data_IF_352816396237
#
_entry.id   IF_352816396237
#
_cell.length_a   1.000
_cell.length_b   1.000
_cell.length_c   1.000
_cell.angle_alpha   90.00
_cell.angle_beta   90.00
_cell.angle_gamma   90.00
#
_symmetry.space_group_name_H-M   'P 1'
#
loop_
_entity.id
_entity.type
_entity.pdbx_description
1 polymer ?
#
# COMPACT_ATOMS: atom_id res chain seq x y z
N UNK A 1 49.04 50.61 9.81
CA UNK A 1 49.98 51.16 11.56
C UNK A 1 49.41 50.02 12.18
N UNK A 2 50.82 49.16 12.26
CA UNK A 2 51.77 48.70 13.34
C UNK A 2 50.59 47.90 14.53
N UNK A 3 50.77 46.78 14.49
CA UNK A 3 52.14 45.94 15.37
C UNK A 3 51.53 46.20 16.73
N UNK A 4 51.46 44.82 17.63
CA UNK A 4 52.57 44.30 18.35
C UNK A 4 52.18 42.87 18.95
N UNK A 5 52.82 41.62 18.50
CA UNK A 5 52.89 40.63 19.69
C UNK A 5 53.43 40.93 20.52
N UNK A 6 54.22 40.22 21.69
CA UNK A 6 54.49 38.74 21.70
C UNK A 6 53.93 37.85 23.09
N UNK A 7 54.12 36.82 23.24
CA UNK A 7 54.47 35.70 24.30
C UNK A 7 55.81 35.79 25.04
N UNK A 8 56.10 35.36 26.11
CA UNK A 8 56.77 33.94 26.40
C UNK A 8 56.95 33.55 27.34
N UNK A 9 57.34 32.22 27.39
CA UNK A 9 57.82 30.99 28.56
C UNK A 9 57.03 30.65 30.25
N UNK A 10 57.47 29.42 30.31
CA UNK A 10 57.41 28.70 31.17
C UNK A 10 57.45 27.27 31.26
N UNK A 11 58.46 26.68 31.34
CA UNK A 11 58.78 25.20 31.44
C UNK A 11 59.00 25.05 33.03
N UNK A 12 58.79 23.85 33.53
CA UNK A 12 59.53 23.16 34.47
C UNK A 12 59.31 21.82 34.30
N UNK A 13 60.73 20.87 34.84
CA UNK A 13 60.60 19.37 34.23
C UNK A 13 60.83 18.58 35.75
N UNK A 14 60.52 17.65 36.46
CA UNK A 14 60.49 17.02 36.92
C UNK A 14 60.39 15.78 37.02
N UNK A 15 60.75 15.08 37.50
CA UNK A 15 62.18 13.46 37.25
C UNK A 15 61.33 12.43 38.20
N UNK A 16 61.14 11.09 37.62
CA UNK A 16 61.69 9.81 38.40
C UNK A 16 60.90 9.69 39.40
N UNK A 17 60.73 8.31 39.76
CA UNK A 17 61.08 7.09 40.20
C UNK A 17 60.49 5.82 39.77
N UNK A 18 60.95 4.47 39.01
CA UNK A 18 60.79 3.69 39.38
C UNK A 18 60.92 2.70 40.59
N UNK A 19 59.95 1.98 40.76
CA UNK A 19 60.00 0.66 41.33
C UNK A 19 59.21 -1.00 40.79
N UNK A 20 60.04 -1.22 40.29
CA UNK A 20 59.93 -3.15 39.64
C UNK A 20 59.70 -3.56 41.26
N UNK A 21 58.80 -4.34 41.26
CA UNK A 21 58.47 -5.68 41.94
C UNK A 21 57.57 -6.25 40.85
N UNK A 22 58.27 -7.81 40.45
CA UNK A 22 57.82 -9.09 40.39
C UNK A 22 56.80 -9.27 40.97
N UNK A 23 56.35 -9.87 41.21
CA UNK A 23 55.40 -11.27 41.60
C UNK A 23 53.88 -12.24 40.62
N UNK A 24 54.73 -13.07 40.54
CA UNK A 24 53.14 -14.64 40.23
C UNK A 24 52.25 -14.46 39.22
N UNK A 25 52.47 -15.01 38.24
CA UNK A 25 51.35 -15.92 37.58
C UNK A 25 50.36 -16.40 38.09
N UNK A 26 49.25 -16.15 37.87
CA UNK A 26 47.93 -17.67 37.68
C UNK A 26 46.90 -17.02 36.90
N UNK A 27 47.14 -18.33 36.17
CA UNK A 27 46.07 -18.57 35.27
C UNK A 27 44.75 -18.42 35.64
N UNK A 28 44.16 -17.86 34.87
CA UNK A 28 42.66 -17.54 35.00
C UNK A 28 42.22 -17.72 33.43
N UNK A 29 41.53 -18.57 33.68
CA UNK A 29 40.21 -19.59 32.43
C UNK A 29 39.45 -18.37 31.92
N UNK A 30 39.43 -18.10 30.34
CA UNK A 30 38.19 -17.26 30.14
C UNK A 30 37.04 -17.53 30.20
N UNK A 31 36.24 -16.96 31.20
CA UNK A 31 34.66 -17.00 31.63
C UNK A 31 34.36 -16.62 30.45
N UNK A 32 33.03 -16.95 30.00
CA UNK A 32 32.80 -17.32 28.37
C UNK A 32 31.85 -16.16 28.39
N UNK A 33 31.90 -15.60 27.31
CA UNK A 33 31.14 -14.28 26.61
C UNK A 33 29.26 -14.42 26.90
N UNK A 34 29.08 -13.61 27.67
CA UNK A 34 27.90 -13.51 28.35
C UNK A 34 26.72 -13.01 26.65
N UNK A 35 26.08 -13.92 26.26
CA UNK A 35 25.12 -14.14 25.06
C UNK A 35 24.54 -12.72 24.90
N UNK A 36 24.73 -12.04 23.73
CA UNK A 36 24.21 -11.17 23.12
C UNK A 36 22.97 -11.31 23.42
N UNK A 37 21.71 -10.45 24.04
CA UNK A 37 21.25 -10.09 24.32
C UNK A 37 20.84 -10.08 22.43
N UNK A 38 19.63 -11.54 22.09
CA UNK A 38 18.97 -11.52 21.08
C UNK A 38 17.96 -10.23 20.72
N UNK A 39 18.50 -9.66 19.59
CA UNK A 39 17.33 -8.48 19.40
C UNK A 39 16.45 -9.14 18.27
N UNK A 40 15.38 -9.07 19.10
CA UNK A 40 13.98 -9.62 18.66
C UNK A 40 14.08 -9.28 17.44
N UNK A 41 14.55 -10.31 16.30
CA UNK A 41 14.17 -9.71 15.42
C UNK A 41 12.54 -9.06 14.82
N UNK A 42 12.67 -8.18 14.31
CA UNK A 42 11.90 -8.07 13.84
C UNK A 42 10.86 -8.56 12.95
N UNK A 43 9.45 -9.11 13.31
CA UNK A 43 8.69 -9.91 12.90
C UNK A 43 8.65 -9.28 11.17
N UNK A 44 8.74 -10.32 10.22
CA UNK A 44 8.87 -10.20 9.19
C UNK A 44 7.85 -10.46 8.53
N UNK A 45 7.90 -9.47 7.11
CA UNK A 45 6.56 -9.25 6.68
C UNK A 45 6.51 -9.89 4.72
N UNK A 46 5.37 -10.11 4.90
CA UNK A 46 5.06 -11.21 3.39
C UNK A 46 4.25 -9.69 2.54
N UNK A 47 4.61 -9.82 1.26
CA UNK A 47 3.96 -8.78 0.27
C UNK A 47 2.86 -9.79 -0.46
N UNK A 48 1.71 -9.54 -0.66
CA UNK A 48 0.85 -10.16 -1.40
C UNK A 48 0.30 -9.74 -2.47
N UNK A 49 0.30 -10.17 -3.70
CA UNK A 49 0.57 -9.40 -4.95
C UNK A 49 -0.68 -10.18 -6.09
N UNK A 50 -1.78 -9.69 -6.37
CA UNK A 50 -2.78 -10.12 -7.20
C UNK A 50 -2.23 -10.38 -8.70
N UNK A 51 -2.32 -11.17 -9.66
CA UNK A 51 -2.32 -11.23 -11.18
C UNK A 51 -3.56 -11.73 -11.82
N UNK A 52 -4.21 -10.75 -11.95
CA UNK A 52 -5.25 -10.75 -12.86
C UNK A 52 -5.72 -11.59 -13.97
N UNK A 53 -4.13 -11.78 -14.84
CA UNK A 53 -4.40 -12.59 -15.97
C UNK A 53 -4.71 -13.81 -15.48
N UNK A 54 -3.44 -14.09 -14.45
CA UNK A 54 -2.71 -15.56 -14.44
C UNK A 54 -3.98 -15.97 -13.19
N UNK A 55 -4.92 -15.72 -12.67
CA UNK A 55 -5.67 -16.17 -11.54
C UNK A 55 -4.72 -16.43 -10.01
N UNK A 56 -3.93 -15.70 -9.82
CA UNK A 56 -3.12 -16.13 -8.89
C UNK A 56 -2.60 -14.72 -8.03
N UNK A 57 -2.28 -15.50 -6.75
CA UNK A 57 -1.62 -14.76 -5.67
C UNK A 57 -0.42 -14.70 -5.59
N UNK A 58 0.55 -13.91 -5.90
CA UNK A 58 2.15 -14.02 -5.56
C UNK A 58 2.38 -13.43 -4.04
N UNK A 59 3.47 -14.37 -3.42
CA UNK A 59 3.39 -14.19 -2.00
C UNK A 59 5.39 -14.00 -2.25
N UNK A 60 5.37 -13.09 -1.32
CA UNK A 60 6.70 -12.56 -1.51
C UNK A 60 7.54 -12.23 -0.07
N UNK A 61 8.62 -12.64 0.32
CA UNK A 61 9.41 -12.72 1.63
C UNK A 61 9.60 -11.06 1.43
N UNK A 62 9.35 -9.86 2.31
CA UNK A 62 9.90 -8.21 2.31
C UNK A 62 11.16 -8.54 2.79
N UNK A 63 11.46 -9.54 3.39
CA UNK A 63 13.47 -9.51 3.94
C UNK A 63 14.23 -9.51 2.98
N UNK A 64 13.72 -11.02 2.52
CA UNK A 64 14.95 -11.47 1.44
C UNK A 64 14.04 -10.88 0.04
N UNK A 65 13.25 -10.12 -0.52
CA UNK A 65 12.49 -9.62 -1.70
C UNK A 65 12.22 -11.01 -2.55
N UNK A 66 12.08 -12.21 -1.98
CA UNK A 66 12.03 -13.07 -3.11
C UNK A 66 10.63 -13.99 -3.06
N UNK A 67 10.25 -14.61 -3.80
CA UNK A 67 8.78 -15.14 -4.21
C UNK A 67 8.91 -16.57 -3.07
N UNK A 68 7.87 -16.31 -2.22
CA UNK A 68 7.87 -17.64 -1.22
C UNK A 68 6.87 -18.66 -1.73
N UNK A 69 5.72 -18.09 -2.54
CA UNK A 69 4.81 -19.25 -2.49
C UNK A 69 4.29 -18.32 -4.28
N UNK A 70 3.60 -19.04 -4.70
CA UNK A 70 1.77 -19.09 -5.94
C UNK A 70 0.93 -19.59 -5.31
N UNK A 71 -0.16 -18.87 -5.71
CA UNK A 71 -1.26 -19.51 -5.03
C UNK A 71 -2.71 -18.87 -5.94
N UNK A 72 -3.32 -20.16 -6.24
CA UNK A 72 -4.23 -20.31 -7.41
C UNK A 72 -5.82 -19.35 -6.61
N UNK A 73 -5.98 -18.53 -6.75
CA UNK A 73 -7.16 -18.25 -5.86
C UNK A 73 -8.64 -17.62 -6.71
N UNK A 74 -8.44 -17.75 -7.88
CA UNK A 74 -10.45 -17.55 -8.78
C UNK A 74 -9.68 -16.84 -9.41
N UNK A 75 -10.77 -15.99 -10.32
CA UNK A 75 -10.95 -15.70 -11.60
C UNK A 75 -10.70 -13.98 -11.56
N UNK A 76 -9.79 -13.26 -12.23
CA UNK A 76 -9.06 -12.19 -12.40
C UNK A 76 -9.40 -11.54 -11.42
N UNK A 77 -8.33 -11.86 -9.88
CA UNK A 77 -8.03 -11.40 -8.64
C UNK A 77 -7.29 -9.66 -9.06
N UNK A 78 -8.43 -8.72 -8.33
CA UNK A 78 -7.78 -7.51 -8.33
C UNK A 78 -7.54 -6.72 -6.74
N UNK A 79 -8.44 -6.51 -5.86
CA UNK A 79 -8.12 -5.59 -4.73
C UNK A 79 -7.98 -7.03 -3.99
N UNK A 80 -6.33 -6.79 -2.74
CA UNK A 80 -6.16 -7.57 -1.65
C UNK A 80 -5.88 -6.49 -0.41
N UNK A 81 -6.19 -7.28 0.71
CA UNK A 81 -6.09 -7.09 1.98
C UNK A 81 -5.51 -7.91 2.67
N UNK A 82 -4.60 -7.94 3.45
CA UNK A 82 -4.29 -8.73 4.55
C UNK A 82 -4.76 -7.92 6.00
N UNK A 83 -5.19 -9.35 7.19
CA UNK A 83 -5.79 -8.69 8.36
C UNK A 83 -4.44 -8.15 9.30
N UNK A 84 -4.93 -7.28 9.93
CA UNK A 84 -3.73 -6.78 10.76
C UNK A 84 -3.06 -7.56 11.40
N UNK A 85 -3.28 -8.87 12.07
CA UNK A 85 -2.54 -9.94 12.99
C UNK A 85 -2.09 -11.12 12.01
N UNK A 86 -2.02 -10.82 10.32
CA UNK A 86 -1.30 -11.47 9.39
C UNK A 86 -1.71 -12.65 8.85
N UNK A 87 -3.27 -13.26 9.71
CA UNK A 87 -3.62 -14.91 9.20
C UNK A 87 -4.71 -15.17 8.23
N UNK A 88 -5.30 -14.16 7.36
CA UNK A 88 -6.12 -13.60 6.56
C UNK A 88 -5.60 -13.27 5.68
N UNK A 89 -5.93 -13.06 4.48
CA UNK A 89 -5.52 -12.49 3.16
C UNK A 89 -6.99 -12.75 2.82
N UNK A 90 -7.59 -11.43 2.06
CA UNK A 90 -9.21 -10.94 1.30
C UNK A 90 -8.57 -10.93 -0.22
N UNK A 91 -8.77 -10.98 -1.08
CA UNK A 91 -8.91 -11.04 -2.32
C UNK A 91 -10.45 -11.07 -3.18
N UNK A 92 -10.16 -9.90 -4.12
CA UNK A 92 -11.08 -9.67 -4.72
C UNK A 92 -11.21 -10.25 -5.94
N UNK A 93 -12.31 -10.93 -6.25
CA UNK A 93 -12.32 -11.97 -7.57
C UNK A 93 -13.79 -11.56 -8.36
N UNK A 94 -13.12 -11.09 -9.60
CA UNK A 94 -14.20 -10.59 -11.14
C UNK A 94 -14.86 -11.62 -11.84
N UNK A 95 -16.10 -11.89 -12.23
CA UNK A 95 -16.27 -12.75 -13.71
C UNK A 95 -16.59 -11.90 -14.70
N UNK A 96 -17.01 -11.05 -14.65
CA UNK A 96 -16.67 -9.63 -15.84
C UNK A 96 -15.12 -9.98 -16.43
N UNK A 97 -15.65 -10.01 -17.91
CA UNK A 97 -14.15 -10.45 -19.20
C UNK A 97 -13.58 -8.70 -18.69
N UNK A 98 -12.01 -9.09 -19.27
CA UNK A 98 -11.15 -7.67 -19.35
C UNK A 98 -11.88 -6.65 -20.66
N UNK A 99 -11.62 -5.93 -20.90
CA UNK A 99 -12.01 -5.49 -21.91
C UNK A 99 -10.36 -4.06 -22.08
N UNK A 100 -9.58 -4.76 -23.07
CA UNK A 100 -8.41 -3.80 -23.10
C UNK A 100 -8.82 -2.63 -23.74
N UNK A 101 -8.01 -1.73 -23.79
CA UNK A 101 -8.49 -0.31 -24.61
C UNK A 101 -8.48 -0.14 -25.84
N UNK A 102 -8.04 -1.27 -26.60
CA UNK A 102 -7.88 -1.60 -28.38
C UNK A 102 -9.27 -2.36 -28.66
N UNK A 103 -10.15 -2.67 -27.63
CA UNK A 103 -11.15 -3.28 -27.93
C UNK A 103 -12.45 -2.65 -28.18
N UNK A 104 -12.92 -2.64 -29.48
CA UNK A 104 -14.34 -1.79 -29.41
C UNK A 104 -15.28 -2.35 -28.04
N UNK A 105 -16.14 -1.18 -27.79
CA UNK A 105 -17.40 -1.31 -26.95
C UNK A 105 -18.13 -2.33 -26.92
N UNK A 106 -18.95 -2.31 -28.34
CA UNK A 106 -19.74 -3.37 -28.62
C UNK A 106 -19.05 -4.61 -28.81
N UNK A 107 -17.23 -4.95 -28.98
CA UNK A 107 -17.16 -6.31 -28.80
C UNK A 107 -16.90 -6.61 -27.57
N UNK A 108 -16.50 -5.53 -26.67
CA UNK A 108 -16.58 -6.43 -24.95
C UNK A 108 -18.15 -6.37 -24.47
N UNK A 109 -19.17 -5.80 -24.87
CA UNK A 109 -20.37 -5.96 -24.17
C UNK A 109 -20.65 -7.48 -24.86
N UNK A 110 -20.15 -8.16 -25.56
CA UNK A 110 -20.35 -9.50 -26.21
C UNK A 110 -19.71 -10.27 -25.38
N UNK A 111 -19.04 -9.91 -25.20
CA UNK A 111 -17.98 -11.10 -23.94
C UNK A 111 -18.84 -11.61 -22.95
N UNK A 112 -18.65 -12.96 -22.60
CA UNK A 112 -19.52 -13.64 -21.62
C UNK A 112 -19.00 -13.61 -20.27
N UNK A 113 -20.35 -12.31 -19.40
CA UNK A 113 -19.96 -12.56 -17.95
C UNK A 113 -20.41 -13.47 -17.48
N UNK A 114 -19.65 -13.70 -15.91
CA UNK A 114 -19.71 -15.64 -15.27
C UNK A 114 -19.72 -14.64 -14.06
N UNK A 115 -21.17 -14.40 -13.34
CA UNK A 115 -21.15 -13.88 -11.79
C UNK A 115 -20.76 -14.99 -10.83
N UNK A 116 -21.37 -16.04 -11.25
CA UNK A 116 -21.10 -17.38 -10.39
C UNK A 116 -19.06 -16.75 -9.97
N UNK A 117 -18.15 -16.03 -10.62
CA UNK A 117 -17.26 -16.05 -10.10
C UNK A 117 -16.69 -14.84 -9.15
N UNK A 118 -17.65 -13.86 -9.29
CA UNK A 118 -17.80 -12.92 -8.42
C UNK A 118 -18.07 -13.09 -6.97
N UNK A 119 -17.21 -12.44 -6.15
CA UNK A 119 -17.11 -12.43 -4.72
C UNK A 119 -15.53 -12.26 -3.83
N UNK A 120 -15.12 -12.60 -2.66
CA UNK A 120 -13.83 -12.13 -1.95
C UNK A 120 -13.57 -13.58 -1.56
N UNK A 121 -12.45 -14.22 -2.16
CA UNK A 121 -11.32 -15.22 -1.62
C UNK A 121 -10.97 -14.73 -0.10
N UNK A 122 -11.60 -15.66 0.75
CA UNK A 122 -10.39 -16.11 2.12
C UNK A 122 -9.66 -16.97 1.76
N UNK A 123 -8.26 -16.27 2.47
CA UNK A 123 -6.82 -17.56 2.52
C UNK A 123 -6.40 -17.71 3.65
N UNK A 124 -5.85 -18.45 4.31
CA UNK A 124 -5.69 -18.52 5.38
C UNK A 124 -3.84 -18.44 5.04
N UNK A 125 -3.67 -17.77 5.51
CA UNK A 125 -1.86 -16.90 4.98
C UNK A 125 -0.50 -18.37 5.72
N UNK A 126 -1.16 -18.94 6.70
CA UNK A 126 0.10 -19.60 6.91
C UNK A 126 -0.26 -21.00 6.13
N UNK A 127 -1.22 -21.58 5.80
CA UNK A 127 -1.29 -22.64 5.29
C UNK A 127 -1.27 -22.07 3.84
N UNK A 128 -1.63 -21.16 3.44
CA UNK A 128 -1.64 -20.60 1.73
C UNK A 128 -2.64 -21.22 1.38
N UNK A 129 -3.69 -21.68 1.61
CA UNK A 129 -5.08 -22.23 1.16
C UNK A 129 -6.00 -20.91 1.12
N UNK A 130 -6.85 -21.45 -0.12
CA UNK A 130 -8.46 -20.62 -0.52
C UNK A 130 -9.22 -21.73 0.57
N UNK A 131 -9.79 -20.93 1.58
CA UNK A 131 -10.72 -21.61 2.35
C UNK A 131 -12.08 -21.23 2.05
N UNK A 132 -12.41 -20.62 1.56
CA UNK A 132 -13.93 -20.02 1.22
C UNK A 132 -13.79 -18.96 0.33
N UNK A 133 -15.29 -18.85 -0.73
CA UNK A 133 -15.20 -17.49 -1.21
C UNK A 133 -16.22 -16.75 -0.60
N UNK A 134 -16.23 -15.93 0.11
CA UNK A 134 -18.00 -15.01 0.05
C UNK A 134 -18.19 -13.97 -0.29
N UNK A 135 -19.37 -14.02 -0.53
CA UNK A 135 -19.74 -12.78 -1.38
C UNK A 135 -19.17 -11.33 -1.66
N UNK A 136 -19.14 -10.68 -2.39
CA UNK A 136 -18.68 -9.64 -2.34
C UNK A 136 -19.26 -8.49 -3.09
N UNK A 137 -19.98 -8.77 -4.13
CA UNK A 137 -21.14 -8.12 -5.01
C UNK A 137 -21.03 -8.60 -6.40
N UNK A 138 -20.75 -7.55 -7.15
CA UNK A 138 -21.00 -7.79 -9.17
C UNK A 138 -19.69 -7.03 -9.42
N UNK A 139 -19.10 -7.78 -9.47
CA UNK A 139 -17.30 -7.64 -10.35
C UNK A 139 -16.68 -6.38 -9.05
N UNK A 140 -16.30 -7.22 -8.32
CA UNK A 140 -16.13 -6.43 -6.73
C UNK A 140 -14.11 -6.09 -7.63
N UNK A 141 -13.96 -5.29 -7.38
CA UNK A 141 -12.94 -3.82 -7.51
C UNK A 141 -11.91 -3.99 -6.42
N UNK A 142 -12.19 -3.57 -5.47
CA UNK A 142 -11.68 -3.43 -4.32
C UNK A 142 -12.55 -3.13 -3.12
N UNK A 143 -11.85 -3.44 -1.96
CA UNK A 143 -12.47 -3.48 -0.46
C UNK A 143 -11.08 -2.61 0.38
N UNK A 144 -11.85 -2.33 1.55
CA UNK A 144 -11.08 -2.30 2.73
C UNK A 144 -11.82 -2.96 4.02
N UNK A 145 -11.02 -2.98 5.04
CA UNK A 145 -11.58 -3.90 6.10
C UNK A 145 -11.94 -2.83 7.20
N UNK A 146 -13.44 -3.17 7.77
CA UNK A 146 -13.68 -1.86 8.65
C UNK A 146 -12.84 -2.00 10.09
N UNK A 147 -12.04 -0.89 11.25
CA UNK A 147 -11.09 -1.03 11.83
C UNK A 147 -11.14 -1.99 13.06
N UNK A 148 -12.40 -2.75 13.54
CA UNK A 148 -12.26 -3.91 14.27
C UNK A 148 -12.28 -5.41 13.39
N UNK A 149 -11.93 -5.00 12.05
CA UNK A 149 -12.22 -6.59 11.12
C UNK A 149 -13.21 -7.31 11.13
N UNK A 150 -14.72 -6.92 11.34
CA UNK A 150 -15.75 -6.94 11.07
C UNK A 150 -16.13 -7.01 9.64
N UNK A 151 -16.01 -6.43 8.92
CA UNK A 151 -17.00 -6.18 8.18
C UNK A 151 -15.84 -5.86 6.71
N UNK A 152 -15.93 -6.18 5.47
CA UNK A 152 -15.51 -5.58 4.24
C UNK A 152 -16.48 -4.57 3.94
N UNK A 153 -15.91 -3.54 3.53
CA UNK A 153 -16.75 -2.41 2.06
C UNK A 153 -16.42 -2.77 0.81
N UNK A 154 -16.92 -3.07 -0.07
CA UNK A 154 -16.27 -3.94 -1.33
C UNK A 154 -16.78 -3.21 -2.28
N UNK A 155 -16.46 -2.43 -3.66
CA UNK A 155 -16.82 -1.80 -4.56
C UNK A 155 -17.26 -2.45 -5.60
N UNK A 156 -18.57 -2.61 -6.20
CA UNK A 156 -18.91 -3.09 -7.08
C UNK A 156 -18.68 -2.57 -8.37
N UNK A 157 -18.44 -2.70 -9.38
CA UNK A 157 -17.56 -1.66 -10.31
C UNK A 157 -19.05 -1.71 -11.22
N UNK A 158 -19.54 -2.89 -11.71
CA UNK A 158 -20.71 -2.76 -12.67
C UNK A 158 -22.09 -2.24 -12.30
N UNK A 159 -22.32 -3.01 -11.18
CA UNK A 159 -23.55 -2.31 -10.25
C UNK A 159 -23.81 -0.91 -9.96
N UNK A 160 -22.50 -0.07 -9.61
CA UNK A 160 -22.66 1.35 -8.81
C UNK A 160 -22.57 1.18 -7.59
N UNK A 161 -22.32 0.00 -6.53
CA UNK A 161 -22.58 0.14 -5.33
C UNK A 161 -21.59 -0.59 -4.56
N UNK A 162 -21.64 -0.19 -3.30
CA UNK A 162 -20.38 -0.80 -2.66
C UNK A 162 -21.57 -1.83 -1.60
N UNK A 163 -20.67 -2.88 -1.49
CA UNK A 163 -21.20 -3.91 -0.64
C UNK A 163 -20.50 -3.95 0.97
N UNK A 164 -21.86 -4.06 1.94
CA UNK A 164 -20.89 -3.89 3.34
C UNK A 164 -21.07 -5.62 3.63
N UNK A 165 -20.15 -6.55 3.60
CA UNK A 165 -20.03 -7.91 4.16
C UNK A 165 -19.50 -8.45 4.94
N UNK A 166 -20.33 -9.34 6.00
CA UNK A 166 -19.74 -9.51 7.18
C UNK A 166 -18.74 -10.39 7.53
N UNK A 167 -17.80 -10.49 7.91
CA UNK A 167 -16.70 -11.86 7.49
C UNK A 167 -16.69 -13.14 8.23
N UNK A 168 -17.67 -13.15 9.24
CA UNK A 168 -17.60 -13.94 10.19
C UNK A 168 -18.72 -14.94 9.36
N UNK A 169 -20.05 -14.54 9.30
CA UNK A 169 -21.21 -15.48 8.42
C UNK A 169 -20.73 -15.10 6.88
N UNK A 170 -20.03 -14.42 6.71
CA UNK A 170 -20.03 -14.12 4.95
C UNK A 170 -20.63 -14.04 3.91
N UNK A 171 -21.69 -12.93 5.07
CA UNK A 171 -22.63 -12.51 4.07
C UNK A 171 -22.93 -10.99 3.37
N UNK A 172 -23.50 -10.56 2.83
CA UNK A 172 -23.73 -8.90 2.29
C UNK A 172 -24.86 -8.41 3.54
N UNK A 173 -24.66 -7.84 4.15
CA UNK A 173 -25.09 -6.44 5.28
C UNK A 173 -26.27 -5.94 4.73
N UNK A 174 -25.71 -5.51 3.66
CA UNK A 174 -26.41 -4.13 2.94
C UNK A 174 -25.39 -3.82 1.43
N UNK A 175 -26.16 -3.28 0.60
CA UNK A 175 -25.66 -2.56 -0.78
C UNK A 175 -26.15 -1.27 -0.76
N UNK A 176 -25.41 -0.50 -1.30
CA UNK A 176 -25.23 0.66 -1.23
C UNK A 176 -25.09 1.72 -2.63
N UNK A 177 -25.94 2.33 -2.83
CA UNK A 177 -25.63 3.09 -4.76
C UNK A 177 -24.04 4.20 -3.87
N UNK A 178 -23.09 3.53 -5.03
CA UNK A 178 -21.91 4.81 -4.26
C UNK A 178 -21.83 5.76 -5.99
N UNK A 179 -22.87 5.28 -6.97
CA UNK A 179 -22.40 6.43 -8.10
C UNK A 179 -21.81 5.51 -9.40
N UNK A 180 -21.37 5.45 -10.11
CA UNK A 180 -20.90 4.74 -11.90
C UNK A 180 -19.53 4.77 -11.36
N UNK A 181 -18.95 2.98 -11.69
CA UNK A 181 -17.40 2.46 -11.99
C UNK A 181 -17.01 3.18 -10.39
N UNK A 182 -17.65 2.73 -9.34
CA UNK A 182 -17.04 2.50 -8.27
C UNK A 182 -15.67 1.74 -7.80
N UNK A 183 -14.74 2.21 -7.61
CA UNK A 183 -13.52 1.52 -7.78
C UNK A 183 -12.86 1.52 -6.65
N UNK A 184 -11.60 2.56 -5.95
CA UNK A 184 -10.90 2.98 -4.39
C UNK A 184 -11.67 2.69 -3.51
N UNK A 185 -11.83 1.94 -2.29
CA UNK A 185 -12.07 1.96 -1.28
C UNK A 185 -11.03 1.80 0.67
N UNK A 186 -11.47 3.06 0.52
CA UNK A 186 -10.69 2.95 1.92
C UNK A 186 -10.78 4.12 3.51
N UNK A 187 -10.87 2.90 4.68
CA UNK A 187 -11.87 3.01 6.02
C UNK A 187 -10.89 4.66 6.23
N UNK A 188 -11.75 5.76 6.80
CA UNK A 188 -10.29 6.81 7.59
C UNK A 188 -10.15 6.09 8.79
N UNK A 189 -8.51 6.89 8.65
CA UNK A 189 -7.88 6.33 10.28
C UNK A 189 -8.59 6.42 11.45
N UNK A 190 -9.46 6.90 11.90
CA UNK A 190 -10.49 6.79 12.57
C UNK A 190 -12.05 5.77 12.62
N UNK A 191 -11.52 4.91 11.70
CA UNK A 191 -12.20 3.87 11.43
C UNK A 191 -14.15 4.51 11.57
N UNK A 192 -14.54 5.21 11.34
CA UNK A 192 -15.73 5.80 11.47
C UNK A 192 -16.37 6.44 9.82
N UNK A 193 -15.66 6.48 8.83
CA UNK A 193 -16.14 6.69 7.35
C UNK A 193 -15.11 5.30 6.36
N UNK A 194 -16.54 5.57 4.95
CA UNK A 194 -15.91 4.52 4.30
C UNK A 194 -15.64 5.74 3.05
N UNK A 195 -14.37 5.64 2.28
CA UNK A 195 -14.47 6.77 1.05
C UNK A 195 -13.88 5.94 -0.10
N UNK A 196 -15.04 5.60 -0.82
CA UNK A 196 -15.25 4.92 -2.14
C UNK A 196 -15.16 6.06 -3.22
N UNK A 197 -14.19 5.99 -4.47
CA UNK A 197 -13.98 6.31 -5.45
C UNK A 197 -15.09 6.19 -6.95
N UNK A 198 -15.44 7.31 -6.94
CA UNK A 198 -16.57 7.04 -8.31
C UNK A 198 -15.95 7.22 -9.80
N UNK A 199 -15.40 6.93 -10.75
CA UNK A 199 -14.93 6.84 -11.68
C UNK A 199 -15.73 8.14 -12.82
N UNK A 200 -16.27 7.42 -13.27
CA UNK A 200 -17.08 8.17 -14.01
C UNK A 200 -18.05 9.21 -13.27
N UNK A 201 -18.38 9.18 -12.29
CA UNK A 201 -18.84 10.67 -11.82
C UNK A 201 -18.51 11.47 -11.11
N UNK A 202 -16.72 11.27 -11.47
CA UNK A 202 -15.50 12.33 -10.62
C UNK A 202 -15.53 12.85 -9.30
N UNK A 203 -16.37 11.83 -8.19
CA UNK A 203 -16.30 12.10 -6.92
C UNK A 203 -15.93 10.93 -6.16
N UNK A 204 -16.01 11.05 -4.64
CA UNK A 204 -15.92 10.57 -3.56
C UNK A 204 -17.53 10.32 -2.51
N UNK A 205 -17.79 8.85 -2.78
CA UNK A 205 -18.77 8.51 -1.64
C UNK A 205 -18.54 8.38 -0.50
N UNK A 206 -18.62 9.02 0.66
CA UNK A 206 -18.78 9.11 1.93
C UNK A 206 -19.45 8.39 2.49
N UNK A 207 -19.32 7.17 3.13
CA UNK A 207 -20.58 6.36 3.86
C UNK A 207 -20.20 6.43 5.46
N UNK A 208 -20.88 6.25 6.51
CA UNK A 208 -21.05 5.96 7.54
C UNK A 208 -20.31 4.83 7.70
N UNK A 209 -19.38 3.99 8.66
CA UNK A 209 -18.52 2.84 8.57
C UNK A 209 -19.75 2.04 9.44
N UNK A 210 -20.55 2.48 10.46
CA UNK A 210 -20.84 1.69 11.08
C UNK A 210 -22.43 1.53 10.62
N UNK A 211 -23.23 2.27 9.95
CA UNK A 211 -24.52 2.48 9.75
C UNK A 211 -24.53 1.78 7.94
N UNK A 212 -23.26 2.29 7.63
CA UNK A 212 -23.16 1.92 6.09
C UNK A 212 -24.20 3.33 5.33
N UNK A 213 -24.48 4.23 5.80
CA UNK A 213 -25.37 5.23 4.96
C UNK A 213 -24.67 5.78 4.61
N UNK A 214 -24.62 6.82 3.24
CA UNK A 214 -24.27 7.61 2.17
C UNK A 214 -24.52 9.04 3.45
N UNK A 215 -23.43 9.44 3.54
CA UNK A 215 -23.26 10.74 4.38
C UNK A 215 -23.10 12.12 3.75
N UNK A 216 -22.14 12.07 2.52
CA UNK A 216 -22.01 12.74 1.54
C UNK A 216 -21.37 12.38 0.76
N UNK A 217 -21.14 13.28 -0.81
CA UNK A 217 -20.30 13.20 -1.78
C UNK A 217 -19.48 14.43 -1.96
N UNK A 218 -18.44 13.88 -2.19
CA UNK A 218 -16.68 14.90 -2.51
C UNK A 218 -16.61 15.05 -3.87
N UNK A 219 -17.09 16.08 -4.92
CA UNK A 219 -16.53 16.11 -6.02
C UNK A 219 -14.78 16.40 -5.93
N UNK A 220 -14.26 15.56 -7.27
CA UNK A 220 -12.90 15.52 -6.99
C UNK A 220 -12.03 16.09 -8.50
N UNK A 221 -11.05 15.91 -9.13
CA UNK A 221 -10.85 15.48 -10.02
C UNK A 221 -10.71 14.68 -11.30
N UNK A 222 -10.67 14.74 -12.51
CA UNK A 222 -11.37 13.47 -13.20
C UNK A 222 -10.99 12.02 -13.12
N UNK A 223 -11.76 11.27 -13.50
CA UNK A 223 -11.42 9.61 -13.05
C UNK A 223 -10.40 9.18 -11.67
N UNK A 224 -11.51 9.64 -10.19
CA UNK A 224 -10.52 9.29 -9.57
C UNK A 224 -10.05 7.61 -9.19
N UNK A 225 -8.98 6.96 -8.72
CA UNK A 225 -8.61 5.45 -8.63
C UNK A 225 -8.70 5.11 -7.00
N UNK A 226 -8.20 5.85 -6.27
CA UNK A 226 -8.11 5.74 -5.37
C UNK A 226 -7.79 6.85 -3.94
N UNK A 227 -8.23 6.95 -3.13
CA UNK A 227 -8.03 7.52 -1.58
C UNK A 227 -7.09 7.20 -0.63
N UNK A 228 -5.76 8.18 -0.68
CA UNK A 228 -4.50 7.94 0.95
C UNK A 228 -5.13 9.20 1.95
N UNK A 229 -5.33 8.57 2.73
CA UNK A 229 -5.52 9.64 4.54
C UNK A 229 -3.47 9.66 5.06
N UNK A 230 -4.14 11.29 5.10
CA UNK A 230 -3.00 11.42 6.69
C UNK A 230 -3.40 10.34 7.52
N UNK A 231 -2.29 9.76 8.13
CA UNK A 231 -2.48 9.05 9.49
C UNK A 231 -3.27 9.92 10.27
N UNK A 232 -2.98 10.83 10.61
CA UNK A 232 -3.91 11.97 11.59
C UNK A 232 -5.46 11.84 11.60
N UNK A 233 -5.78 11.01 10.20
CA UNK A 233 -6.92 11.87 9.45
C UNK A 233 -7.55 13.22 9.52
N UNK A 234 -6.90 14.29 9.12
CA UNK A 234 -6.87 15.72 8.74
C UNK A 234 -7.10 15.83 7.14
N UNK A 235 -6.06 15.33 6.76
CA UNK A 235 -6.57 15.14 5.05
C UNK A 235 -6.62 13.86 4.11
N UNK A 236 -7.33 13.87 3.31
CA UNK A 236 -6.84 12.68 2.37
C UNK A 236 -6.46 13.64 1.20
N UNK A 237 -6.15 12.48 0.04
CA UNK A 237 -5.53 12.63 -1.43
C UNK A 237 -6.24 11.82 -2.20
N UNK A 238 -7.20 11.86 -3.67
CA UNK A 238 -7.77 11.04 -3.93
C UNK A 238 -6.83 11.39 -5.77
N UNK A 239 -6.38 10.13 -6.29
CA UNK A 239 -5.76 10.04 -6.92
C UNK A 239 -6.28 10.10 -8.61
N UNK A 240 -6.67 11.08 -9.09
CA UNK A 240 -7.71 11.91 -10.33
C UNK A 240 -6.36 11.34 -11.67
N UNK A 241 -7.01 10.06 -12.19
CA UNK A 241 -5.93 9.43 -13.21
C UNK A 241 -5.86 9.97 -14.31
N UNK A 242 -7.84 10.61 -15.47
CA UNK A 242 -7.49 11.33 -16.45
C UNK A 242 -6.87 12.87 -16.39
N UNK A 243 -7.10 13.39 -15.12
CA UNK A 243 -6.02 15.02 -14.75
C UNK A 243 -4.87 14.95 -14.55
N UNK A 244 -3.97 13.88 -14.72
CA UNK A 244 -2.67 13.53 -13.84
C UNK A 244 -2.33 14.43 -12.70
N UNK A 245 -3.40 14.66 -11.53
CA UNK A 245 -3.53 15.15 -10.27
C UNK A 245 -4.13 14.44 -8.95
N UNK A 246 -3.08 15.02 -7.88
CA UNK A 246 -4.01 14.86 -6.68
C UNK A 246 -4.59 16.17 -6.22
N UNK A 247 -6.16 15.69 -5.65
CA UNK A 247 -7.12 16.71 -4.59
C UNK A 247 -6.71 16.26 -3.23
N UNK A 248 -6.80 17.02 -3.13
CA UNK A 248 -6.29 17.41 -1.30
C UNK A 248 -7.46 18.12 -0.66
N UNK A 249 -7.57 16.88 -0.06
CA UNK A 249 -9.07 16.86 0.95
C UNK A 249 -8.99 17.39 2.33
N UNK A 250 -9.83 18.09 3.12
CA UNK A 250 -10.17 18.40 4.27
C UNK A 250 -10.93 17.00 4.55
N UNK A 251 -10.70 16.49 5.93
CA UNK A 251 -11.79 15.13 6.00
C UNK A 251 -12.97 16.26 7.01
N UNK A 252 -12.64 17.05 7.74
CA UNK A 252 -13.45 17.21 8.40
C UNK A 252 -14.59 17.90 7.83
N UNK A 253 -14.40 19.06 7.04
CA UNK A 253 -15.45 19.62 6.30
C UNK A 253 -15.67 19.30 5.06
N UNK A 254 -15.07 17.95 4.85
CA UNK A 254 -15.36 17.20 3.45
C UNK A 254 -14.85 18.42 1.98
N UNK A 255 -14.68 19.36 2.17
CA UNK A 255 -14.22 19.90 1.16
C UNK A 255 -12.44 19.68 0.23
N UNK A 256 -12.67 19.71 -0.79
CA UNK A 256 -11.05 20.29 -1.79
C UNK A 256 -10.93 21.16 -1.25
N UNK A 257 -9.46 21.56 -0.74
CA UNK A 257 -8.99 22.39 0.00
C UNK A 257 -7.83 22.94 -1.34
N UNK A 258 -6.93 22.08 -2.06
CA UNK A 258 -6.02 22.26 -3.21
C UNK A 258 -5.67 21.28 -3.74
N UNK A 259 -4.93 21.18 -4.85
CA UNK A 259 -4.38 20.28 -6.26
C UNK A 259 -3.62 20.03 -6.27
N UNK A 260 -2.88 18.72 -6.51
CA UNK A 260 -1.04 18.82 -6.64
C UNK A 260 -1.07 18.10 -8.10
N UNK A 261 -0.71 18.99 -8.94
CA UNK A 261 -0.48 18.48 -10.50
C UNK A 261 1.28 17.66 -10.27
N UNK A 262 0.67 16.80 -11.16
CA UNK A 262 2.19 15.34 -10.78
C UNK A 262 2.89 16.10 -11.82
N UNK A 263 4.22 15.83 -12.50
CA UNK A 263 5.17 15.54 -13.80
C UNK A 263 4.49 14.80 -15.17
N UNK A 264 4.72 15.33 -15.69
CA UNK A 264 4.89 14.43 -17.09
C UNK A 264 3.21 14.39 -17.52
N UNK A 265 3.14 13.04 -17.98
CA UNK A 265 1.65 12.51 -18.49
C UNK A 265 1.45 11.16 -17.63
N UNK A 266 1.80 11.64 -16.21
CA UNK A 266 1.78 10.74 -15.00
C UNK A 266 0.00 10.62 -14.87
N UNK A 267 -0.76 8.99 -14.82
CA UNK A 267 -1.97 8.80 -14.64
C UNK A 267 -2.01 8.20 -13.14
N UNK A 268 -1.94 8.76 -12.25
CA UNK A 268 -1.91 8.55 -10.49
C UNK A 268 -3.27 7.34 -10.22
N UNK A 269 -2.80 6.51 -9.91
CA UNK A 269 -3.82 4.88 -9.48
C UNK A 269 -3.65 5.19 -7.70
N UNK A 270 -2.66 3.75 -7.83
CA UNK A 270 -2.68 3.87 -6.14
C UNK A 270 -1.90 4.84 -5.70
N UNK A 271 -2.05 4.87 -3.87
CA UNK A 271 -1.71 6.04 -3.17
C UNK A 271 -1.07 4.83 -1.67
N UNK A 272 0.01 5.38 -1.56
CA UNK A 272 0.50 4.60 -0.42
C UNK A 272 1.25 6.04 0.85
N UNK A 273 1.58 6.67 2.32
CA UNK A 273 0.94 6.97 3.10
C UNK A 273 2.11 6.85 4.11
N UNK A 274 2.97 7.57 4.55
CA UNK A 274 3.89 6.81 5.43
C UNK A 274 3.53 6.86 6.64
N UNK A 275 3.90 6.29 7.71
CA UNK A 275 3.45 6.17 9.13
C UNK A 275 3.26 7.15 9.68
N UNK A 276 4.59 8.24 9.23
CA UNK A 276 4.69 9.45 10.54
C UNK A 276 3.49 10.58 9.49
N UNK A 277 3.21 10.08 8.26
CA UNK A 277 2.10 11.08 7.81
C UNK A 277 3.24 11.76 6.90
N UNK A 278 4.16 12.07 6.57
CA UNK A 278 5.28 13.01 5.87
C UNK A 278 5.35 13.06 4.37
N UNK A 279 5.37 11.61 4.34
CA UNK A 279 5.29 11.00 2.59
C UNK A 279 4.29 10.72 2.02
N UNK A 280 3.88 11.34 0.86
CA UNK A 280 3.21 10.32 0.03
C UNK A 280 3.64 9.93 -1.31
N UNK A 281 3.45 8.38 -1.69
CA UNK A 281 3.84 8.00 -3.14
C UNK A 281 2.60 7.56 -3.14
N UNK A 282 2.71 7.51 -4.86
CA UNK A 282 1.91 7.91 -5.90
C UNK A 282 2.41 7.07 -7.03
N UNK A 283 1.61 5.72 -7.68
CA UNK A 283 1.90 5.20 -8.75
C UNK A 283 1.26 5.77 -9.63
N UNK A 284 1.94 5.83 -10.59
CA UNK A 284 1.61 6.61 -12.34
C UNK A 284 1.76 5.97 -13.67
N UNK A 285 -0.01 4.83 -13.40
CA UNK A 285 0.02 4.18 -14.69
C UNK A 285 0.55 4.13 -15.73
N UNK A 286 0.48 5.68 -16.33
CA UNK A 286 1.04 5.74 -17.74
C UNK A 286 2.46 5.77 -17.76
N UNK A 287 2.81 6.99 -17.20
CA UNK A 287 4.61 6.77 -16.57
C UNK A 287 5.32 6.16 -16.50
N UNK A 288 4.63 4.90 -15.79
CA UNK A 288 5.72 3.96 -15.14
C UNK A 288 6.14 4.18 -13.99
N UNK A 289 6.18 4.81 -13.17
CA UNK A 289 6.53 5.41 -11.63
C UNK A 289 6.16 5.79 -10.83
N UNK A 290 6.81 5.65 -9.53
CA UNK A 290 6.07 6.20 -8.63
C UNK A 290 6.32 7.85 -8.29
N UNK A 291 5.69 8.44 -7.44
CA UNK A 291 6.00 9.93 -7.38
C UNK A 291 6.32 10.31 -5.82
N UNK A 292 7.20 10.63 -5.02
CA UNK A 292 7.31 10.84 -3.62
C UNK A 292 6.46 13.04 -3.58
N UNK A 293 5.82 12.46 -2.28
CA UNK A 293 5.35 13.91 -2.35
C UNK A 293 5.52 14.36 -0.67
N UNK A 294 5.92 15.44 -0.28
CA UNK A 294 6.23 15.83 0.98
C UNK A 294 4.71 16.30 1.11
N UNK A 295 3.97 15.65 2.20
CA UNK A 295 2.64 16.23 2.99
C UNK A 295 2.55 17.27 3.31
N UNK A 296 3.80 17.93 3.99
CA UNK A 296 3.76 19.74 4.79
C UNK A 296 3.36 20.40 3.93
N UNK A 297 4.77 20.49 2.96
CA UNK A 297 4.35 21.42 1.74
C UNK A 297 3.41 21.18 0.29
N UNK A 298 2.77 20.11 -0.25
CA UNK A 298 2.19 18.78 -1.08
C UNK A 298 2.81 19.45 -2.14
N UNK A 299 4.27 19.39 -2.17
CA UNK A 299 5.43 19.61 -3.03
C UNK A 299 5.96 18.12 -3.32
N UNK A 300 6.13 17.85 -4.95
CA UNK A 300 6.34 16.90 -5.43
C UNK A 300 8.06 16.83 -4.70
N UNK A 301 8.92 15.78 -4.47
CA UNK A 301 9.81 15.82 -4.36
C UNK A 301 10.89 15.02 -5.07
N UNK A 302 10.35 14.30 -5.79
CA UNK A 302 11.03 13.18 -6.31
C UNK A 302 9.93 12.35 -7.48
N UNK A 303 10.48 11.08 -8.24
CA UNK A 303 10.44 10.71 -9.05
C UNK A 303 10.92 8.92 -9.22
N UNK A 304 10.55 8.16 -9.30
CA UNK A 304 11.51 6.92 -9.56
C UNK A 304 10.95 5.98 -10.49
N UNK A 305 11.23 5.52 -11.68
CA UNK A 305 10.65 4.46 -12.80
C UNK A 305 10.94 2.91 -12.00
N UNK A 306 9.39 2.16 -12.31
CA UNK A 306 9.72 1.04 -11.41
C UNK A 306 8.87 0.27 -12.48
N UNK A 307 8.36 0.42 -13.72
CA UNK A 307 8.18 -1.02 -14.62
C UNK A 307 6.75 -0.11 -15.31
N UNK A 308 6.40 -0.84 -16.14
CA UNK A 308 5.02 -0.90 -17.04
C UNK A 308 3.73 -0.44 -16.72
N UNK A 309 2.86 0.69 -16.35
CA UNK A 309 1.54 0.66 -16.05
C UNK A 309 1.40 0.27 -14.42
N UNK A 310 2.24 0.25 -13.12
CA UNK A 310 2.12 0.29 -11.91
C UNK A 310 0.45 1.05 -11.48
N UNK A 311 -0.45 -0.24 -10.49
CA UNK A 311 -0.89 0.24 -9.81
C UNK A 311 -1.06 -0.23 -8.57
N UNK A 312 -1.39 -0.81 -8.09
CA UNK A 312 -1.35 -0.96 -6.32
C UNK A 312 0.10 -0.94 -5.88
N UNK A 313 0.28 -0.33 -4.78
CA UNK A 313 1.52 0.16 -4.00
C UNK A 313 1.07 0.01 -2.48
N UNK A 314 2.44 -0.80 -1.75
CA UNK A 314 2.29 -0.67 -0.15
C UNK A 314 3.56 -0.88 -0.13
N UNK A 315 3.64 0.03 1.41
CA UNK A 315 5.06 0.21 1.96
C UNK A 315 5.07 -0.85 3.35
N UNK A 316 6.16 -1.37 3.59
CA UNK A 316 6.35 -1.81 4.21
C UNK A 316 5.84 -1.35 5.72
N UNK A 317 5.60 -2.15 6.81
CA UNK A 317 5.15 -1.42 7.67
C UNK A 317 6.12 -0.39 8.51
N UNK A 318 7.58 -0.73 8.52
CA UNK A 318 8.73 0.13 8.81
C UNK A 318 8.48 1.46 8.05
N UNK A 319 8.36 1.61 6.68
CA UNK A 319 8.16 2.16 6.02
C UNK A 319 10.11 2.40 5.33
N UNK A 320 10.49 1.62 5.12
CA UNK A 320 11.86 1.13 4.41
C UNK A 320 11.57 0.64 2.79
N UNK A 321 10.72 0.17 2.79
CA UNK A 321 10.49 -0.57 0.85
C UNK A 321 8.78 -0.08 0.92
N UNK A 322 8.86 -0.21 -0.73
CA UNK A 322 8.09 0.19 -1.21
C UNK A 322 7.56 -0.95 -2.56
N UNK A 323 6.51 -1.77 -2.37
CA UNK A 323 6.24 -2.39 -3.46
C UNK A 323 5.39 -1.83 -4.45
N UNK A 324 5.72 -2.38 -5.81
CA UNK A 324 4.73 -1.90 -6.85
C UNK A 324 4.03 -2.93 -7.59
N UNK A 325 3.03 -3.00 -7.94
CA UNK A 325 2.24 -4.15 -9.20
C UNK A 325 2.41 -3.74 -10.15
N UNK A 326 3.38 -4.25 -11.10
CA UNK A 326 3.64 -3.44 -12.74
C UNK A 326 3.01 -4.29 -13.17
N UNK A 327 1.86 -3.98 -14.00
CA UNK A 327 1.02 -4.76 -15.28
C UNK A 327 1.30 -5.08 -15.66
N UNK A 328 1.88 -4.98 -17.13
CA UNK A 328 1.88 -5.15 -18.04
C UNK A 328 3.80 -5.57 -18.55
N UNK A 329 3.98 -5.51 -17.28
CA UNK A 329 5.25 -6.17 -16.91
C UNK A 329 5.57 -7.70 -16.71
N UNK A 330 4.60 -7.82 -15.66
CA UNK A 330 4.32 -9.16 -14.91
C UNK A 330 5.65 -9.31 -13.90
N UNK A 331 5.45 -7.89 -13.18
CA UNK A 331 6.87 -7.94 -12.01
C UNK A 331 6.35 -7.14 -10.51
N UNK A 332 7.08 -6.88 -10.42
CA UNK A 332 7.03 -6.70 -8.95
C UNK A 332 8.22 -5.21 -8.46
N UNK A 333 7.73 -4.21 -8.90
CA UNK A 333 9.18 -3.30 -8.31
C UNK A 333 9.36 -3.00 -7.04
N UNK A 334 10.42 -3.18 -6.35
CA UNK A 334 10.91 -2.70 -4.91
C UNK A 334 12.01 -1.89 -4.53
N UNK A 335 11.13 -0.85 -4.48
CA UNK A 335 12.09 0.45 -4.18
C UNK A 335 12.35 0.53 -2.47
N UNK A 336 13.52 0.91 -2.28
CA UNK A 336 14.10 1.65 -1.09
C UNK A 336 13.71 3.21 -0.88
N UNK A 337 13.03 3.40 0.25
CA UNK A 337 12.35 4.95 0.07
C UNK A 337 13.10 5.55 1.07
N UNK A 338 14.24 5.32 1.32
CA UNK A 338 15.57 6.05 2.30
C UNK A 338 16.52 6.83 0.57
N UNK A 339 16.80 5.94 -0.04
CA UNK A 339 17.05 6.65 -1.46
C UNK A 339 16.28 6.74 -2.79
N UNK A 340 15.32 6.42 -2.32
CA UNK A 340 14.25 6.26 -3.56
C UNK A 340 14.82 5.84 -4.81
N UNK A 341 15.23 4.80 -4.62
CA UNK A 341 15.73 4.16 -5.65
C UNK A 341 15.02 2.47 -5.69
N UNK A 342 14.95 2.06 -7.26
CA UNK A 342 14.72 0.53 -7.82
C UNK A 342 15.81 -0.71 -6.64
N UNK A 343 15.46 -0.94 -5.94
CA UNK A 343 16.83 -2.15 -5.43
C UNK A 343 16.44 -3.43 -6.09
N UNK A 344 15.54 -3.47 -6.62
CA UNK A 344 15.02 -5.29 -7.14
C UNK A 344 13.58 -5.54 -8.04
N UNK A 345 13.70 -5.91 -8.83
CA UNK A 345 12.85 -6.36 -9.65
C UNK A 345 12.08 -7.65 -9.52
N UNK A 346 10.84 -8.00 -8.86
CA UNK A 346 11.17 -9.48 -9.06
C UNK A 346 9.81 -10.07 -9.80
N UNK A 347 9.80 -10.80 -10.52
CA UNK A 347 8.72 -11.51 -11.22
C UNK A 347 7.97 -11.98 -10.88
N UNK A 348 6.42 -11.88 -11.26
CA UNK A 348 5.47 -12.10 -10.43
C UNK A 348 4.19 -12.73 -11.93
N UNK A 349 3.02 -13.06 -11.40
CA UNK A 349 1.91 -13.67 -12.24
C UNK A 349 1.69 -12.66 -13.64
N UNK A 350 0.69 -13.05 -14.22
CA UNK A 350 0.39 -12.12 -15.08
C UNK A 350 -0.95 -10.92 -14.64
N UNK A 351 -0.15 -9.67 -15.26
CA UNK A 351 -0.84 -9.04 -14.99
C UNK A 351 -0.67 -8.19 -13.59
N UNK A 352 0.12 -8.28 -12.68
CA UNK A 352 0.27 -8.30 -11.20
C UNK A 352 -0.88 -6.47 -10.90
N UNK A 353 -1.78 -6.51 -10.26
CA UNK A 353 -2.42 -5.59 -9.86
C UNK A 353 -2.92 -4.77 -8.49
N UNK A 354 -2.86 -6.05 -7.46
CA UNK A 354 -2.89 -5.17 -5.99
C UNK A 354 -1.80 -5.94 -5.57
N UNK A 355 -1.21 -4.80 -4.13
CA UNK A 355 -0.30 -5.15 -3.21
C UNK A 355 -0.99 -5.32 -1.89
N UNK A 356 -0.91 -5.99 -0.96
CA UNK A 356 -0.63 -5.70 0.37
C UNK A 356 0.64 -6.23 1.10
N UNK A 357 0.70 -5.86 2.20
CA UNK A 357 1.65 -6.21 2.88
C UNK A 357 1.21 -6.75 4.49
N UNK A 358 1.44 -7.71 5.14
CA UNK A 358 0.78 -7.90 6.44
C UNK A 358 2.06 -8.75 6.99
N UNK A 359 2.31 -9.20 8.76
CA UNK A 359 3.37 -9.64 8.95
C UNK A 359 2.76 -11.32 9.01
N UNK A 360 4.49 -12.11 8.45
CA UNK A 360 4.64 -13.32 8.84
C UNK A 360 3.13 -13.86 9.77
N UNK A 361 2.22 -15.22 9.26
CA UNK A 361 1.58 -15.91 10.17
C UNK A 361 2.43 -16.69 10.79
#
# INVERSE_FOLDING_TARGET
MRADSPAPFGRLAGLSLLLLTAACSRDAKPEGAAGGKDATASPGYLAYVTNEDSNELTIIDTGADSVVATVAVGTRPRGVKVTPDGKTVFVALSGSPKCPPTMPDEECEKLKVDKSKDGIAVIDAATRAVTKVIPGGSDPETFDISANGALLYVSNEDAGTASIVEIGPGTVRATVPTGREPEGVTVSPDGKTVWITGETDHDLTVLDAETGMKATSVKVGLRPRNVGFLPNGTRAYSANEADGTLSIIDVTSRKVIGTIKLPGEAKPMGIAVTRDGKTIYVSTGRAGQVVAIDAATDSVIGSVTVGRRPWGIALTPDGSKLYTANGPSNDVGVVDTKTFTVTKTIPAGGVPWGVAIGPKP
#
